data_IF_227733242050
#
_entry.id   IF_227733242050
#
_cell.length_a   1.000
_cell.length_b   1.000
_cell.length_c   1.000
_cell.angle_alpha   90.00
_cell.angle_beta   90.00
_cell.angle_gamma   90.00
#
_symmetry.space_group_name_H-M   'P 1'
#
loop_
_entity.id
_entity.type
_entity.pdbx_description
1 polymer ?
#
# COMPACT_ATOMS: atom_id res chain seq x y z
N UNK A 1 -21.10 9.16 8.90
CA UNK A 1 -19.87 9.59 9.52
C UNK A 1 -19.03 9.82 8.09
N UNK A 2 -17.99 11.32 8.46
CA UNK A 2 -17.60 12.24 7.75
C UNK A 2 -16.39 11.18 7.95
N UNK A 3 -15.78 10.64 6.78
CA UNK A 3 -14.33 9.93 6.55
C UNK A 3 -13.73 11.06 6.56
N UNK A 4 -12.83 11.46 7.21
CA UNK A 4 -11.72 13.01 6.58
C UNK A 4 -11.04 12.11 5.74
N UNK A 5 -10.82 13.13 4.59
CA UNK A 5 -9.89 13.05 3.20
C UNK A 5 -8.45 13.55 3.88
N UNK A 6 -7.54 12.15 3.64
CA UNK A 6 -5.82 12.57 4.16
C UNK A 6 -5.62 13.35 2.58
N UNK A 7 -5.59 14.99 3.07
CA UNK A 7 -4.52 15.74 1.71
C UNK A 7 -3.85 15.37 1.08
N UNK A 8 -4.08 15.30 -0.12
CA UNK A 8 -2.65 14.34 -1.52
C UNK A 8 -1.52 15.00 -1.62
N UNK A 9 -1.22 16.16 -0.68
CA UNK A 9 0.35 16.93 -0.26
C UNK A 9 0.67 15.99 0.80
N UNK A 10 -0.16 15.48 1.56
CA UNK A 10 -0.09 14.34 2.89
C UNK A 10 0.35 12.90 2.26
N UNK A 11 0.23 12.55 1.09
CA UNK A 11 0.30 10.69 0.43
C UNK A 11 1.79 10.95 0.18
N UNK A 12 2.01 9.88 0.90
CA UNK A 12 3.55 9.03 0.51
C UNK A 12 3.42 8.29 -0.59
N UNK A 13 4.37 8.34 -1.74
CA UNK A 13 4.70 7.70 -2.76
C UNK A 13 5.03 5.88 -1.98
N UNK A 14 4.20 5.06 -2.45
CA UNK A 14 4.42 3.58 -2.16
C UNK A 14 3.76 3.61 -0.64
N UNK A 15 2.79 4.27 -0.35
CA UNK A 15 1.93 4.15 0.75
C UNK A 15 0.83 3.34 0.60
N UNK A 16 0.44 2.84 1.51
CA UNK A 16 -0.98 1.48 1.08
C UNK A 16 -2.35 2.30 1.67
N UNK A 17 -3.15 2.67 1.26
CA UNK A 17 -4.20 3.76 1.76
C UNK A 17 -4.94 3.01 1.16
N UNK A 18 -6.21 3.07 2.12
CA UNK A 18 -7.87 2.70 2.45
C UNK A 18 -8.52 3.81 1.30
N UNK A 19 -9.04 3.88 0.12
CA UNK A 19 -9.67 4.61 -0.84
C UNK A 19 -11.28 4.66 -1.11
N UNK A 20 -11.65 5.90 -1.00
CA UNK A 20 -12.61 5.69 -1.97
C UNK A 20 -12.40 5.98 -3.46
N UNK A 21 -12.97 5.31 -4.82
CA UNK A 21 -12.69 5.13 -5.85
C UNK A 21 -13.48 4.21 -6.85
N UNK A 22 -13.64 4.39 -8.37
CA UNK A 22 -14.73 3.31 -8.71
C UNK A 22 -14.19 1.85 -8.75
N UNK A 23 -13.23 1.90 -8.76
CA UNK A 23 -12.57 0.54 -9.32
C UNK A 23 -12.46 -0.77 -8.26
N UNK A 24 -11.86 0.23 -7.11
CA UNK A 24 -12.04 -0.30 -6.37
C UNK A 24 -11.17 0.39 -4.69
N UNK A 25 -10.98 -0.24 -3.81
CA UNK A 25 -10.97 0.32 -2.06
C UNK A 25 -9.75 0.56 -1.75
N UNK A 26 -8.40 0.08 -1.87
CA UNK A 26 -7.55 -0.30 -1.81
C UNK A 26 -6.25 0.14 -2.46
N UNK A 27 -5.30 1.11 -2.32
CA UNK A 27 -4.43 1.26 -3.51
C UNK A 27 -3.02 1.59 -2.53
N UNK A 28 -2.33 1.64 -3.39
CA UNK A 28 -0.75 2.21 -3.77
C UNK A 28 -0.23 3.66 -4.09
N UNK A 29 -0.33 4.50 -3.38
CA UNK A 29 -0.23 5.74 -4.44
C UNK A 29 1.01 5.85 -5.03
N UNK A 30 1.26 6.56 -6.51
CA UNK A 30 2.32 6.59 -7.05
C UNK A 30 2.93 7.78 -7.05
N UNK A 31 2.48 9.04 -6.54
CA UNK A 31 2.75 10.31 -6.77
C UNK A 31 1.54 11.08 -7.70
N UNK A 32 0.74 10.17 -8.43
CA UNK A 32 -0.35 11.04 -8.81
C UNK A 32 -1.76 10.46 -8.61
N UNK A 33 -1.51 9.10 -8.28
CA UNK A 33 -3.08 8.56 -8.46
C UNK A 33 -3.08 7.34 -7.36
N UNK A 34 -4.09 6.35 -7.46
CA UNK A 34 -3.71 5.12 -6.81
C UNK A 34 -4.10 4.22 -7.37
N UNK A 35 -2.99 3.23 -7.57
CA UNK A 35 -2.21 2.05 -8.51
C UNK A 35 -3.39 0.60 -7.25
N UNK A 36 -4.06 0.38 -8.06
CA UNK A 36 -5.18 -1.34 -7.18
C UNK A 36 -5.40 -1.96 -7.99
N UNK A 37 -6.11 -3.06 -7.32
CA UNK A 37 -6.67 -4.38 -8.08
C UNK A 37 -7.87 -4.12 -8.61
N UNK A 38 -7.95 -4.05 -10.18
CA UNK A 38 -9.09 -4.06 -10.76
C UNK A 38 -9.64 -5.40 -11.31
N UNK A 39 -10.75 -6.06 -11.14
CA UNK A 39 -11.53 -7.05 -11.78
C UNK A 39 -12.32 -6.51 -12.88
N UNK A 40 -12.32 -7.49 -14.00
CA UNK A 40 -13.09 -6.92 -15.03
C UNK A 40 -13.42 -8.20 -16.38
N UNK A 41 -14.58 -8.54 -16.21
CA UNK A 41 -15.15 -9.88 -17.26
C UNK A 41 -13.70 -11.08 -16.55
N UNK A 42 -14.00 -11.12 -15.23
CA UNK A 42 -13.14 -12.29 -14.59
C UNK A 42 -11.78 -12.37 -14.54
N UNK A 43 -11.08 -11.04 -15.52
CA UNK A 43 -9.85 -10.92 -15.08
C UNK A 43 -9.02 -9.99 -14.18
N UNK A 44 -8.13 -10.23 -13.65
CA UNK A 44 -7.50 -9.12 -12.28
C UNK A 44 -6.37 -9.17 -12.98
N UNK A 45 -6.23 -7.49 -12.60
CA UNK A 45 -5.23 -6.54 -12.99
C UNK A 45 -5.01 -5.39 -12.27
N UNK A 46 -3.66 -4.82 -12.13
CA UNK A 46 -3.44 -3.42 -11.78
C UNK A 46 -3.92 -2.64 -12.53
N UNK A 47 -4.73 -1.36 -12.02
CA UNK A 47 -4.97 -0.60 -12.29
C UNK A 47 -5.05 0.94 -11.29
N UNK A 48 -4.58 2.29 -12.91
CA UNK A 48 -4.83 3.74 -11.86
C UNK A 48 -5.98 4.36 -11.66
N UNK A 49 -6.12 4.46 -10.42
CA UNK A 49 -7.59 5.39 -10.41
C UNK A 49 -6.59 7.18 -10.04
N UNK A 50 -6.98 7.87 -11.03
CA UNK A 50 -5.93 8.75 -10.86
C UNK A 50 -6.92 10.04 -9.32
N UNK A 51 -6.38 10.90 -9.22
CA UNK A 51 -6.66 12.11 -7.62
C UNK A 51 -7.46 13.10 -8.60
N UNK A 52 -8.39 13.58 -8.29
CA UNK A 52 -9.16 14.61 -8.99
C UNK A 52 -8.53 15.90 -9.15
N UNK A 53 -7.70 16.28 -7.91
CA UNK A 53 -7.07 17.21 -7.59
C UNK A 53 -5.60 16.96 -7.22
N UNK A 54 -4.19 17.59 -7.41
CA UNK A 54 -3.00 17.27 -7.43
C UNK A 54 -2.48 18.77 -6.99
N UNK A 55 -1.33 18.38 -6.62
CA UNK A 55 -0.78 20.09 -5.79
C UNK A 55 -0.14 20.11 -7.17
N UNK A 56 -0.28 21.90 -7.38
CA UNK A 56 0.07 22.32 -8.46
C UNK A 56 0.14 21.96 -9.94
N UNK A 57 -0.76 21.00 -10.09
CA UNK A 57 -1.20 20.71 -11.45
C UNK A 57 -3.07 21.26 -11.85
N UNK A 58 -3.46 21.23 -12.68
CA UNK A 58 -4.80 21.16 -13.43
C UNK A 58 -5.87 20.15 -12.54
N UNK A 59 -7.09 20.83 -12.48
CA UNK A 59 -7.93 19.86 -12.42
C UNK A 59 -8.18 18.55 -13.50
N UNK A 60 -8.09 17.27 -12.83
CA UNK A 60 -8.35 15.99 -13.26
C UNK A 60 -9.97 15.79 -13.69
N UNK A 61 -10.56 16.11 -14.89
CA UNK A 61 -12.29 16.13 -14.67
C UNK A 61 -12.44 14.43 -14.40
N UNK A 62 -11.37 13.75 -14.88
CA UNK A 62 -12.21 11.75 -14.42
C UNK A 62 -11.71 11.38 -13.36
N UNK A 63 -10.71 12.06 -12.46
CA UNK A 63 -10.17 11.79 -11.14
C UNK A 63 -11.09 11.51 -10.33
N UNK A 64 -11.28 10.28 -9.78
CA UNK A 64 -12.23 10.01 -8.63
C UNK A 64 -11.28 9.30 -7.48
N UNK A 65 -10.35 9.32 -7.33
CA UNK A 65 -9.54 8.49 -6.04
C UNK A 65 -9.43 9.75 -4.70
N UNK A 66 -9.74 9.42 -3.73
CA UNK A 66 -9.63 10.29 -2.22
C UNK A 66 -9.21 8.59 -1.44
N UNK A 67 -7.73 9.25 -0.71
CA UNK A 67 -7.51 8.40 0.35
C UNK A 67 -8.27 8.57 1.58
N UNK A 68 -8.49 8.08 2.58
CA UNK A 68 -8.81 8.49 4.11
C UNK A 68 -8.37 7.72 5.06
N UNK A 69 -7.37 6.48 4.80
CA UNK A 69 -6.64 6.41 5.94
C UNK A 69 -5.44 5.11 5.52
N UNK A 70 -4.19 5.63 6.02
CA UNK A 70 -2.77 4.72 5.78
C UNK A 70 -3.16 3.86 6.30
N UNK A 71 -3.09 2.29 5.76
CA UNK A 71 -3.37 0.87 5.91
C UNK A 71 -2.23 0.27 7.06
N UNK A 72 -0.85 0.70 6.53
CA UNK A 72 0.29 0.33 7.45
C UNK A 72 1.54 1.35 7.37
N UNK A 73 2.07 1.47 8.19
CA UNK A 73 3.25 1.84 8.20
C UNK A 73 4.27 1.62 7.32
N UNK A 74 4.05 0.57 6.53
CA UNK A 74 5.24 0.29 5.38
C UNK A 74 4.85 1.24 4.05
N UNK A 75 6.07 1.44 3.73
CA UNK A 75 6.11 2.15 2.50
C UNK A 75 6.44 1.51 1.26
N UNK A 76 6.29 1.12 -0.13
CA UNK A 76 7.03 0.54 -0.68
C UNK A 76 8.03 1.24 -1.39
N UNK A 77 9.80 0.87 -1.83
CA UNK A 77 10.35 1.10 -2.59
C UNK A 77 9.55 1.86 -3.69
N UNK A 78 10.03 3.11 -4.34
CA UNK A 78 9.34 3.96 -5.06
C UNK A 78 9.70 3.60 -6.79
N UNK A 79 10.42 2.56 -7.00
CA UNK A 79 10.73 1.59 -8.35
C UNK A 79 10.03 0.56 -8.21
N UNK A 80 9.17 0.23 -7.27
CA UNK A 80 8.37 -0.80 -7.25
C UNK A 80 6.86 -0.15 -7.94
N UNK A 81 7.00 0.70 -7.52
CA UNK A 81 5.52 1.47 -7.25
C UNK A 81 5.32 2.03 -8.77
N UNK A 82 4.68 1.19 -9.40
CA UNK A 82 4.22 0.90 -11.12
C UNK A 82 3.38 -0.25 -11.37
N UNK A 83 2.29 0.49 -12.19
CA UNK A 83 1.04 -0.50 -12.92
C UNK A 83 1.93 -1.90 -13.47
N UNK A 84 3.30 -2.35 -14.17
CA UNK A 84 3.73 -3.18 -14.16
C UNK A 84 4.25 -4.08 -13.51
N UNK A 85 4.36 -3.65 -12.34
CA UNK A 85 5.30 -4.22 -11.63
C UNK A 85 4.66 -5.93 -11.17
N UNK A 86 4.41 -6.77 -11.35
CA UNK A 86 4.30 -7.98 -11.25
C UNK A 86 4.24 -8.36 -9.36
N UNK A 87 5.00 -7.51 -8.90
CA UNK A 87 5.17 -8.01 -7.52
C UNK A 87 3.98 -7.48 -6.50
N UNK A 88 3.38 -6.07 -6.87
CA UNK A 88 2.41 -5.36 -6.87
C UNK A 88 0.96 -6.36 -6.65
N UNK A 89 0.57 -6.79 -7.65
CA UNK A 89 -0.69 -7.45 -7.72
C UNK A 89 -1.01 -8.36 -6.37
N UNK A 90 -0.40 -9.40 -6.30
CA UNK A 90 -0.94 -10.01 -5.10
C UNK A 90 -0.44 -9.79 -3.79
N UNK A 91 0.16 -8.60 -3.61
CA UNK A 91 0.23 -7.68 -2.35
C UNK A 91 -1.24 -6.97 -2.10
N UNK A 92 -1.56 -6.10 -3.34
CA UNK A 92 -3.01 -5.35 -3.29
C UNK A 92 -3.99 -6.19 -2.98
N UNK A 93 -3.91 -7.75 -3.49
CA UNK A 93 -5.10 -8.39 -3.97
C UNK A 93 -5.42 -8.81 -2.23
N UNK A 94 -3.97 -9.54 -1.58
CA UNK A 94 -4.44 -9.72 -0.66
C UNK A 94 -4.63 -8.61 1.02
N UNK A 95 -4.64 -7.29 0.46
CA UNK A 95 -4.31 -5.90 1.15
C UNK A 95 -5.59 -6.02 1.11
N UNK A 96 -6.91 -6.07 0.15
CA UNK A 96 -7.90 -5.52 -0.40
C UNK A 96 -8.86 -6.57 0.65
N UNK A 97 -8.41 -7.98 0.02
CA UNK A 97 -9.06 -9.00 1.29
C UNK A 97 -9.19 -9.04 2.60
N UNK A 98 -8.09 -8.50 3.40
CA UNK A 98 -7.94 -8.25 4.69
C UNK A 98 -8.41 -7.04 5.12
N UNK A 99 -8.83 -6.08 4.02
CA UNK A 99 -9.29 -5.10 4.59
C UNK A 99 -10.76 -5.09 4.58
N UNK A 100 -11.50 -6.05 3.92
CA UNK A 100 -12.84 -6.43 3.74
C UNK A 100 -13.04 -7.46 5.13
N UNK A 101 -12.00 -8.38 5.43
CA UNK A 101 -12.27 -8.77 6.51
C UNK A 101 -11.79 -8.24 7.98
N UNK A 102 -11.43 -6.66 7.53
CA UNK A 102 -11.09 -5.92 8.94
C UNK A 102 -10.12 -6.58 9.68
N UNK A 103 -9.04 -7.26 9.41
CA UNK A 103 -7.48 -8.06 9.49
C UNK A 103 -6.63 -7.49 9.08
N UNK A 104 -5.63 -7.68 10.24
CA UNK A 104 -4.17 -6.98 10.22
C UNK A 104 -3.48 -7.33 7.99
N UNK A 105 -3.05 -6.05 8.05
CA UNK A 105 -2.74 -5.77 6.62
C UNK A 105 -0.73 -6.36 6.33
N UNK A 106 -0.56 -5.95 8.10
CA UNK A 106 0.86 -6.14 8.20
C UNK A 106 1.42 -7.86 8.56
N UNK A 107 0.84 -8.27 8.38
CA UNK A 107 1.24 -10.18 8.42
C UNK A 107 1.13 -10.25 6.60
N UNK A 108 0.33 -10.39 5.98
CA UNK A 108 0.34 -10.22 4.26
C UNK A 108 1.79 -9.42 3.97
N UNK A 109 2.31 -8.21 4.28
CA UNK A 109 3.22 -7.28 3.76
C UNK A 109 4.46 -8.62 4.22
N UNK A 110 4.56 -8.82 5.33
CA UNK A 110 5.63 -9.81 5.89
C UNK A 110 5.93 -11.68 5.13
N UNK A 111 4.54 -11.74 4.93
CA UNK A 111 4.38 -13.37 4.16
C UNK A 111 4.94 -13.10 2.35
N UNK A 112 4.56 -11.69 1.65
CA UNK A 112 5.14 -11.35 0.78
C UNK A 112 6.24 -10.98 0.52
N UNK A 113 7.20 -11.43 1.35
CA UNK A 113 9.10 -11.06 0.88
C UNK A 113 9.27 -9.80 1.00
N UNK A 114 8.17 -8.75 1.60
CA UNK A 114 8.98 -7.35 1.75
C UNK A 114 9.21 -7.55 3.24
N UNK A 115 10.64 -6.82 3.37
CA UNK A 115 11.17 -6.61 4.59
C UNK A 115 10.41 -4.79 5.29
N UNK A 116 9.50 -5.44 6.70
CA UNK A 116 9.63 -3.61 6.70
C UNK A 116 11.42 -3.31 7.78
N UNK A 117 11.27 -2.42 6.98
CA UNK A 117 12.12 -1.22 7.91
C UNK A 117 11.49 -1.01 9.08
N UNK A 118 11.54 -0.97 10.13
CA UNK A 118 11.05 -0.60 11.29
C UNK A 118 11.47 0.68 11.63
N UNK A 119 10.88 1.68 11.42
CA UNK A 119 11.15 3.04 11.94
C UNK A 119 10.85 3.29 12.92
N UNK A 120 11.95 2.84 14.60
CA UNK A 120 12.13 3.12 15.63
C UNK A 120 11.09 3.79 16.51
N UNK A 121 10.00 3.51 15.87
CA UNK A 121 8.84 4.74 17.28
C UNK A 121 8.40 3.39 18.45
N UNK A 122 9.24 4.09 19.62
CA UNK A 122 9.65 3.30 20.87
C UNK A 122 8.15 2.53 21.41
N UNK A 123 8.38 1.23 21.62
CA UNK A 123 7.32 0.59 22.20
C UNK A 123 8.39 -0.82 22.68
N UNK A 124 8.55 -0.33 23.97
CA UNK A 124 9.18 -1.21 25.15
C UNK A 124 9.05 -2.23 25.62
N UNK A 125 7.80 -2.98 24.82
CA UNK A 125 7.35 -4.23 25.33
C UNK A 125 7.76 -5.52 24.39
N UNK A 126 8.69 -5.55 23.70
CA UNK A 126 9.31 -6.73 22.80
C UNK A 126 11.10 -6.62 23.57
N UNK A 127 11.11 -6.66 24.25
CA UNK A 127 12.82 -7.04 25.49
C UNK A 127 12.70 -8.36 25.50
N UNK A 128 11.96 -9.48 25.04
CA UNK A 128 11.52 -10.53 25.28
C UNK A 128 11.73 -11.99 24.26
N UNK A 129 12.64 -11.32 23.44
CA UNK A 129 13.02 -12.48 22.14
C UNK A 129 13.96 -12.09 21.61
N UNK A 130 15.35 -13.30 22.08
CA UNK A 130 16.80 -12.99 21.44
C UNK A 130 16.47 -13.43 20.26
N UNK A 131 17.57 -13.79 19.42
CA UNK A 131 17.74 -13.11 18.37
C UNK A 131 17.94 -14.75 17.29
N UNK A 132 17.30 -14.80 16.11
CA UNK A 132 18.12 -15.91 15.62
C UNK A 132 18.77 -15.27 14.73
N UNK A 133 20.21 -16.19 14.66
CA UNK A 133 21.29 -15.96 14.27
C UNK A 133 21.34 -16.52 13.20
N UNK A 134 21.27 -15.73 12.01
CA UNK A 134 21.67 -16.51 10.61
C UNK A 134 23.39 -16.56 10.56
N UNK A 135 23.42 -17.86 10.81
CA UNK A 135 24.85 -18.45 10.59
C UNK A 135 24.69 -18.69 8.88
N UNK A 136 25.68 -18.05 8.39
CA UNK A 136 26.30 -18.06 7.21
C UNK A 136 27.21 -19.38 7.26
N UNK A 137 26.98 -20.48 6.54
CA UNK A 137 27.61 -21.11 6.02
C UNK A 137 28.65 -21.02 5.10
N UNK A 138 29.70 -20.58 4.87
CA UNK A 138 30.40 -20.22 3.81
C UNK A 138 30.97 -21.48 3.22
N UNK A 139 30.72 -21.92 2.23
CA UNK A 139 31.68 -23.25 1.68
C UNK A 139 32.48 -22.41 1.03
N UNK A 140 33.54 -23.01 0.96
CA UNK A 140 34.98 -23.25 0.34
C UNK A 140 35.55 -24.35 0.94
#
# INVERSE_FOLDING_TARGET
>A
MKLDRIPNDELIIGGIYSIHARNFSVGVYDGQGMIGVREKFGAVYLFTEYMKEMPGEEFRPFGTAFAYKQLTDFVLPEEMVNENNPCLLPLLDACQSLAAEKRCIISVIRRAGFGLVENNTEDEDLKRREPYMLTKKVIS
#
